data_IF_726616128734
#
_entry.id   IF_726616128734
#
_cell.length_a   1.000
_cell.length_b   1.000
_cell.length_c   1.000
_cell.angle_alpha   90.00
_cell.angle_beta   90.00
_cell.angle_gamma   90.00
#
_symmetry.space_group_name_H-M   'P 1'
#
loop_
_entity.id
_entity.type
_entity.pdbx_description
1 polymer ?
#
# COMPACT_ATOMS: atom_id res chain seq x y z
N UNK A 1 -13.59 -4.01 13.60
CA UNK A 1 -12.59 -3.56 13.15
C UNK A 1 -12.25 -2.40 13.12
N UNK A 2 -11.31 -1.31 13.98
CA UNK A 2 -11.04 -0.20 13.50
C UNK A 2 -9.81 0.28 12.45
N UNK A 3 -10.48 0.26 11.28
CA UNK A 3 -9.65 0.71 10.46
C UNK A 3 -9.06 2.13 11.33
N UNK A 4 -7.67 2.01 10.94
CA UNK A 4 -6.84 3.45 11.58
C UNK A 4 -7.21 4.45 10.06
N UNK A 5 -7.28 5.37 10.57
CA UNK A 5 -7.37 6.68 9.63
C UNK A 5 -5.81 6.67 9.04
N UNK A 6 -5.57 7.13 7.61
CA UNK A 6 -4.06 7.33 7.53
C UNK A 6 -3.59 8.09 8.00
N UNK A 7 -3.65 9.49 8.64
CA UNK A 7 -2.75 9.87 9.88
C UNK A 7 -2.36 9.09 10.88
N UNK A 8 -2.67 8.22 11.48
CA UNK A 8 -2.47 7.49 12.37
C UNK A 8 -1.43 6.48 12.02
N UNK A 9 -1.56 5.82 10.91
CA UNK A 9 -0.51 4.92 10.06
C UNK A 9 0.89 5.51 9.68
N UNK A 10 0.45 6.89 9.03
CA UNK A 10 2.00 7.39 8.78
C UNK A 10 2.39 7.97 9.91
N UNK A 11 1.99 8.41 10.88
CA UNK A 11 2.83 8.44 12.13
C UNK A 11 3.43 7.80 13.12
N UNK A 12 3.26 6.42 12.93
CA UNK A 12 3.57 5.43 13.02
C UNK A 12 4.62 3.97 12.74
N UNK A 13 4.94 4.54 10.96
CA UNK A 13 5.30 3.91 10.13
C UNK A 13 6.49 5.05 9.23
N UNK A 14 6.86 5.73 10.29
CA UNK A 14 7.43 7.41 10.11
C UNK A 14 9.09 6.89 9.52
N UNK A 15 9.36 6.00 10.49
CA UNK A 15 10.83 5.12 9.87
C UNK A 15 11.02 4.13 8.14
N UNK A 16 9.51 4.07 7.71
CA UNK A 16 9.31 3.00 6.90
C UNK A 16 9.30 3.97 5.46
N UNK A 17 9.85 3.53 4.22
CA UNK A 17 8.94 4.01 3.23
C UNK A 17 7.73 3.49 2.60
N UNK A 18 6.89 4.18 2.41
CA UNK A 18 5.38 3.59 1.73
C UNK A 18 6.07 3.17 0.25
N UNK A 19 5.67 1.94 -0.74
CA UNK A 19 6.10 1.98 -1.92
C UNK A 19 5.11 1.50 -2.56
N UNK A 20 3.74 1.43 -2.03
CA UNK A 20 2.46 1.17 -2.69
C UNK A 20 2.03 2.33 -2.91
N UNK A 21 0.84 2.30 -4.66
CA UNK A 21 0.31 3.61 -4.93
C UNK A 21 -0.95 4.18 -4.20
N UNK A 22 -1.32 3.67 -3.09
CA UNK A 22 -2.23 4.00 -2.27
C UNK A 22 -3.47 4.17 -2.89
N UNK A 23 -4.09 3.32 -4.34
CA UNK A 23 -5.36 3.30 -4.34
C UNK A 23 -5.93 2.31 -3.75
N UNK A 24 -7.41 2.47 -3.67
CA UNK A 24 -8.46 2.03 -3.38
C UNK A 24 -8.61 0.46 -3.46
N UNK A 25 -8.66 -0.39 -2.54
CA UNK A 25 -8.43 -1.93 -3.37
C UNK A 25 -9.82 -2.69 -2.57
N UNK A 26 -10.52 -2.15 -1.66
CA UNK A 26 -12.11 -2.75 -1.10
C UNK A 26 -13.13 -1.45 -1.30
N UNK A 27 -14.49 -2.33 -1.26
CA UNK A 27 -14.24 -3.75 -2.43
C UNK A 27 -13.62 -3.72 -4.01
N UNK A 28 -13.37 -4.72 -3.89
CA UNK A 28 -13.05 -5.32 -5.32
C UNK A 28 -13.61 -4.82 -6.43
N UNK A 29 -14.95 -5.27 -6.40
CA UNK A 29 -16.07 -4.59 -7.62
C UNK A 29 -16.22 -3.35 -7.46
N UNK A 30 -16.00 -2.35 -6.57
CA UNK A 30 -15.89 -0.59 -6.41
C UNK A 30 -15.56 -0.14 -5.11
N UNK A 31 -14.09 -0.19 -5.74
CA UNK A 31 -12.67 0.13 -4.59
C UNK A 31 -13.08 1.76 -4.32
N UNK A 32 -13.20 1.82 -2.79
CA UNK A 32 -13.37 3.16 -2.28
C UNK A 32 -12.58 3.24 -0.88
N UNK A 33 -11.83 2.22 -0.05
CA UNK A 33 -11.01 2.35 0.89
C UNK A 33 -9.49 1.54 0.63
N UNK A 34 -8.84 2.47 0.90
CA UNK A 34 -7.37 2.08 1.12
C UNK A 34 -6.56 1.44 2.14
N UNK A 35 -6.60 0.46 2.39
CA UNK A 35 -6.37 -0.88 3.85
C UNK A 35 -5.29 -2.02 3.19
N UNK A 36 -4.81 -1.83 1.95
CA UNK A 36 -3.76 -2.52 1.86
C UNK A 36 -2.34 -1.60 1.62
N UNK A 37 -1.32 -2.07 2.17
CA UNK A 37 -0.14 -0.96 2.25
C UNK A 37 1.49 -1.91 2.22
N UNK A 38 1.93 -1.23 1.05
CA UNK A 38 3.69 -2.07 1.29
C UNK A 38 4.60 -1.26 1.57
N UNK A 39 5.20 -1.83 3.00
CA UNK A 39 6.04 -0.81 3.22
C UNK A 39 7.65 -0.99 3.60
N UNK A 40 8.58 -0.48 3.48
CA UNK A 40 9.93 -1.06 3.14
C UNK A 40 10.97 -0.26 4.28
N UNK A 41 11.62 -1.19 5.53
CA UNK A 41 12.53 -0.55 6.30
C UNK A 41 13.99 -0.73 5.71
N UNK A 42 14.60 0.04 6.13
CA UNK A 42 14.94 1.21 6.56
C UNK A 42 14.39 2.75 5.38
N UNK A 43 13.29 3.67 5.75
CA UNK A 43 13.33 4.51 4.45
C UNK A 43 14.12 4.76 3.82
N UNK A 44 15.23 5.16 4.22
CA UNK A 44 16.33 5.94 3.04
C UNK A 44 17.22 4.57 2.49
N UNK A 45 16.70 3.36 2.68
CA UNK A 45 17.26 2.23 2.07
C UNK A 45 16.87 1.87 0.97
N UNK A 46 15.51 2.12 0.27
CA UNK A 46 14.50 1.75 -0.59
C UNK A 46 14.42 2.94 -1.59
N UNK A 47 14.53 2.40 -2.99
CA UNK A 47 13.96 3.00 -4.37
C UNK A 47 12.54 2.55 -4.50
N UNK A 48 11.76 3.23 -4.78
CA UNK A 48 10.45 2.69 -5.09
C UNK A 48 10.89 3.00 -6.95
N UNK A 49 10.36 1.57 -7.81
CA UNK A 49 10.61 1.61 -9.46
C UNK A 49 9.05 1.77 -9.47
N UNK A 50 8.51 1.01 -9.12
CA UNK A 50 6.78 0.92 -9.90
C UNK A 50 6.33 0.12 -9.07
N UNK A 51 4.57 0.75 -8.86
CA UNK A 51 3.63 -0.03 -8.01
C UNK A 51 2.12 0.11 -8.48
N UNK A 52 1.74 -0.77 -8.43
CA UNK A 52 0.34 -1.29 -9.27
C UNK A 52 -0.75 -1.92 -8.46
N UNK A 53 -1.98 -1.71 -8.74
CA UNK A 53 -3.45 -2.12 -8.03
C UNK A 53 -3.61 -2.94 -9.42
N UNK A 54 -3.95 -4.31 -9.33
CA UNK A 54 -4.92 -5.05 -10.16
C UNK A 54 -5.90 -5.03 -9.91
N UNK A 55 -7.01 -4.85 -11.07
CA UNK A 55 -8.47 -5.28 -10.76
C UNK A 55 -8.94 -6.30 -11.31
N UNK A 56 -8.36 -6.94 -10.71
CA UNK A 56 -8.87 -8.33 -10.74
C UNK A 56 -10.13 -8.92 -9.37
N UNK A 57 -11.02 -9.84 -10.07
CA UNK A 57 -12.55 -10.19 -9.22
C UNK A 57 -11.83 -11.33 -8.81
N UNK A 58 -10.98 -11.84 -8.22
CA UNK A 58 -10.56 -12.95 -7.05
C UNK A 58 -10.90 -13.08 -6.06
N UNK A 59 -11.01 -12.05 -4.94
CA UNK A 59 -11.08 -11.74 -3.79
C UNK A 59 -12.15 -10.70 -3.87
N UNK A 60 -12.28 -10.14 -2.55
CA UNK A 60 -13.02 -8.90 -1.96
C UNK A 60 -11.97 -7.78 -2.05
N UNK A 61 -10.81 -8.13 -1.62
CA UNK A 61 -9.61 -6.59 -2.05
C UNK A 61 -8.76 -7.20 -3.79
N UNK A 62 -8.42 -6.04 -4.29
CA UNK A 62 -7.58 -5.64 -5.17
C UNK A 62 -5.83 -6.12 -4.96
N UNK A 63 -4.94 -6.57 -5.09
CA UNK A 63 -3.69 -7.14 -5.10
C UNK A 63 -3.54 -5.87 -5.74
N UNK A 64 -2.40 -5.61 -4.82
CA UNK A 64 -0.85 -4.75 -4.65
C UNK A 64 0.51 -5.08 -4.70
N UNK A 65 0.91 -4.67 -6.20
CA UNK A 65 2.52 -4.88 -6.02
C UNK A 65 3.37 -3.74 -6.13
N UNK A 66 4.38 -3.91 -5.93
CA UNK A 66 5.37 -3.02 -5.79
C UNK A 66 6.88 -3.67 -6.20
N UNK A 67 7.40 -3.12 -6.88
CA UNK A 67 9.13 -3.01 -7.57
C UNK A 67 9.80 -2.11 -6.76
N UNK A 68 10.87 -2.47 -6.14
CA UNK A 68 11.29 -1.80 -5.29
C UNK A 68 12.69 -2.22 -5.44
N UNK A 69 13.91 -1.75 -5.51
CA UNK A 69 15.04 -1.61 -5.84
C UNK A 69 16.07 -1.28 -4.08
N UNK A 70 17.30 -1.68 -3.66
CA UNK A 70 17.96 -1.56 -2.73
C UNK A 70 19.22 -0.72 -2.84
N UNK A 71 19.35 0.86 -2.69
CA UNK A 71 20.22 1.22 -2.31
C UNK A 71 21.42 1.01 -1.89
#
# INVERSE_FOLDING_TARGET
MTVYQEPFLKKRMSAWKIVSNLEPTVPADAPRSTIDYIFCYPQNKWRSIESSTYKVNLSDHLPVSAVVEMK
#
